data_IF_435017761631
#
_entry.id   IF_435017761631
#
_cell.length_a   1.000
_cell.length_b   1.000
_cell.length_c   1.000
_cell.angle_alpha   90.00
_cell.angle_beta   90.00
_cell.angle_gamma   90.00
#
_symmetry.space_group_name_H-M   'P 1'
#
loop_
_entity.id
_entity.type
_entity.pdbx_description
1 polymer ?
#
# COMPACT_ATOMS: atom_id res chain seq x y z
N UNK A 1 -26.95 19.99 -15.54
CA UNK A 1 -25.74 20.27 -15.19
C UNK A 1 -25.33 19.62 -14.36
N UNK A 2 -23.94 19.28 -14.17
CA UNK A 2 -22.99 18.71 -13.69
C UNK A 2 -22.62 19.03 -12.48
N UNK A 3 -23.18 18.20 -10.93
CA UNK A 3 -23.05 18.71 -9.85
C UNK A 3 -21.48 18.89 -9.41
N UNK A 4 -21.37 20.02 -8.82
CA UNK A 4 -19.64 20.42 -8.33
C UNK A 4 -19.38 18.68 -7.78
N UNK A 5 -18.12 18.26 -8.22
CA UNK A 5 -17.44 17.57 -7.28
C UNK A 5 -17.14 18.24 -5.90
N UNK A 6 -17.69 17.15 -4.63
CA UNK A 6 -17.14 17.67 -3.57
C UNK A 6 -15.55 17.24 -3.55
N UNK A 7 -15.37 18.22 -1.99
CA UNK A 7 -13.70 18.53 -2.54
C UNK A 7 -12.75 17.30 -2.01
N UNK A 8 -13.26 16.04 -1.08
CA UNK A 8 -12.46 15.13 -0.70
C UNK A 8 -12.58 14.13 -1.54
N UNK A 9 -13.29 13.77 -2.55
CA UNK A 9 -13.47 13.43 -3.54
C UNK A 9 -12.68 13.79 -4.82
N UNK A 10 -12.77 15.11 -5.11
CA UNK A 10 -11.66 15.40 -5.69
C UNK A 10 -10.07 15.77 -5.57
N UNK A 11 -10.07 15.56 -3.81
CA UNK A 11 -8.59 15.48 -3.69
C UNK A 11 -8.13 14.13 -4.25
N UNK A 12 -8.74 13.15 -3.36
CA UNK A 12 -8.45 11.72 -3.71
C UNK A 12 -8.38 11.30 -5.30
N UNK A 13 -9.23 11.79 -5.91
CA UNK A 13 -9.45 11.54 -7.43
C UNK A 13 -8.14 12.15 -7.84
N UNK A 14 -7.31 13.49 -7.51
CA UNK A 14 -6.07 13.87 -8.23
C UNK A 14 -4.80 13.26 -7.02
N UNK A 15 -4.89 12.76 -6.35
CA UNK A 15 -3.99 12.06 -5.75
C UNK A 15 -3.56 11.02 -6.77
N UNK A 16 -4.91 10.20 -6.84
CA UNK A 16 -4.92 8.45 -7.37
C UNK A 16 -4.24 9.19 -8.55
N UNK A 17 -4.80 9.73 -9.60
CA UNK A 17 -4.47 9.89 -11.19
C UNK A 17 -2.88 10.50 -10.74
N UNK A 18 -2.89 11.21 -9.39
CA UNK A 18 -1.35 11.75 -10.09
C UNK A 18 -0.31 10.34 -9.70
N UNK A 19 -0.42 10.04 -8.44
CA UNK A 19 0.24 8.47 -8.68
C UNK A 19 0.70 7.46 -9.26
N UNK A 20 -1.06 7.21 -10.24
CA UNK A 20 -1.23 5.85 -11.02
C UNK A 20 -0.39 6.06 -12.06
N UNK A 21 0.36 5.04 -12.73
CA UNK A 21 0.74 5.13 -14.01
C UNK A 21 -0.08 5.85 -14.99
N UNK A 22 0.93 6.04 -16.42
CA UNK A 22 0.84 6.80 -17.04
C UNK A 22 -0.35 5.80 -18.09
N UNK A 23 -0.80 4.25 -17.67
CA UNK A 23 -1.25 3.42 -18.59
C UNK A 23 -2.89 3.87 -18.32
N UNK A 24 -3.17 4.41 -17.38
CA UNK A 24 -4.62 5.18 -17.31
C UNK A 24 -5.51 4.26 -16.41
N UNK A 25 -5.21 2.80 -16.10
CA UNK A 25 -5.88 1.44 -15.67
C UNK A 25 -6.79 1.69 -14.42
N UNK A 26 -7.91 1.70 -14.48
CA UNK A 26 -8.79 1.89 -13.43
C UNK A 26 -8.43 1.38 -12.06
N UNK A 27 -8.27 0.19 -12.17
CA UNK A 27 -8.12 -0.66 -11.07
C UNK A 27 -7.01 -0.42 -10.35
N UNK A 28 -5.91 0.32 -11.05
CA UNK A 28 -4.45 1.11 -10.19
C UNK A 28 -4.85 1.92 -9.64
N UNK A 29 -5.81 2.80 -9.80
CA UNK A 29 -6.02 3.76 -9.64
C UNK A 29 -7.42 3.97 -8.59
N UNK A 30 -8.26 2.49 -8.83
CA UNK A 30 -8.97 2.58 -7.49
C UNK A 30 -8.69 1.70 -6.09
N UNK A 31 -7.44 0.78 -6.60
CA UNK A 31 -6.38 0.41 -5.79
C UNK A 31 -5.92 1.26 -4.62
N UNK A 32 -5.13 2.26 -5.23
CA UNK A 32 -4.62 3.19 -4.67
C UNK A 32 -5.52 4.14 -3.67
N UNK A 33 -6.68 4.17 -4.52
CA UNK A 33 -7.66 5.07 -3.52
C UNK A 33 -8.02 4.27 -2.16
N UNK A 34 -8.35 3.14 -2.43
CA UNK A 34 -8.77 2.32 -1.44
C UNK A 34 -7.88 1.80 -0.59
N UNK A 35 -6.40 1.95 -0.68
CA UNK A 35 -5.06 2.04 -0.04
C UNK A 35 -4.96 3.51 1.03
N UNK A 36 -4.90 4.86 0.33
CA UNK A 36 -5.23 5.95 1.20
C UNK A 36 -6.61 6.12 1.69
N UNK A 37 -7.97 5.21 1.85
CA UNK A 37 -8.72 5.94 2.49
C UNK A 37 -8.64 4.59 3.44
N UNK A 38 -7.77 3.40 3.72
CA UNK A 38 -7.88 2.43 4.71
C UNK A 38 -6.62 3.24 5.68
N UNK A 39 -5.57 3.42 4.88
CA UNK A 39 -4.46 4.31 5.73
C UNK A 39 -4.97 5.30 6.35
N UNK A 40 -5.79 6.31 6.06
CA UNK A 40 -6.70 7.46 6.84
C UNK A 40 -7.31 7.00 8.27
N UNK A 41 -8.41 6.19 7.80
CA UNK A 41 -9.01 5.44 8.58
C UNK A 41 -8.31 4.38 10.00
N UNK A 42 -7.43 3.63 9.14
CA UNK A 42 -6.75 3.04 10.09
C UNK A 42 -5.78 3.61 11.16
N UNK A 43 -5.25 5.06 11.02
CA UNK A 43 -4.71 6.52 11.42
C UNK A 43 -6.09 7.10 12.57
N UNK A 44 -7.24 7.37 12.58
CA UNK A 44 -7.65 7.37 13.09
C UNK A 44 -8.42 9.11 12.28
N UNK A 45 -8.08 9.32 11.04
CA UNK A 45 -8.53 10.64 10.34
C UNK A 45 -9.53 10.39 10.37
N UNK A 46 -10.07 11.66 10.17
CA UNK A 46 -11.79 11.80 9.63
C UNK A 46 -11.90 12.42 8.14
N UNK A 47 -10.65 12.74 7.33
CA UNK A 47 -11.02 13.04 5.96
C UNK A 47 -9.19 12.24 5.58
N UNK A 48 -9.38 12.32 4.14
CA UNK A 48 -8.32 12.18 3.42
C UNK A 48 -6.96 13.46 3.05
N UNK A 49 -7.76 15.01 3.13
CA UNK A 49 -7.24 15.95 3.78
C UNK A 49 -6.47 16.26 5.07
N UNK A 50 -7.39 16.02 5.96
CA UNK A 50 -6.58 15.69 7.57
C UNK A 50 -5.09 15.06 7.36
N UNK A 51 -5.85 13.74 6.89
CA UNK A 51 -4.66 12.90 6.48
C UNK A 51 -3.08 12.83 5.83
N UNK A 52 -3.91 13.84 4.65
CA UNK A 52 -2.24 13.90 3.80
C UNK A 52 -1.80 14.98 4.00
N UNK A 53 -1.85 15.75 4.95
CA UNK A 53 -1.55 17.06 5.40
C UNK A 53 -0.68 16.70 6.74
N UNK A 54 -1.11 15.65 7.34
CA UNK A 54 -0.12 15.38 8.62
C UNK A 54 1.04 14.17 7.94
N UNK A 55 0.67 13.07 7.11
CA UNK A 55 1.07 12.06 6.67
C UNK A 55 1.93 12.24 5.30
N UNK A 56 2.68 13.37 5.29
CA UNK A 56 3.89 13.61 3.99
C UNK A 56 4.26 12.80 3.42
N UNK A 57 4.43 11.28 3.56
CA UNK A 57 4.93 9.82 2.94
C UNK A 57 3.63 9.30 1.92
N UNK A 58 2.30 9.81 2.65
CA UNK A 58 1.39 9.20 1.48
C UNK A 58 0.82 10.53 0.61
N UNK A 59 1.45 11.75 0.47
CA UNK A 59 0.95 12.94 0.04
C UNK A 59 2.48 13.59 -0.66
N UNK A 60 3.38 12.79 -1.42
CA UNK A 60 4.38 13.16 -2.16
C UNK A 60 4.09 14.32 -3.61
N UNK A 61 3.02 13.52 -4.41
CA UNK A 61 1.94 13.80 -5.50
C UNK A 61 1.19 15.19 -4.81
N UNK A 62 1.26 15.60 -3.33
CA UNK A 62 0.28 16.86 -3.41
C UNK A 62 1.77 18.00 -3.19
N UNK A 63 3.01 17.63 -2.96
CA UNK A 63 3.87 18.24 -2.73
C UNK A 63 5.37 18.65 -3.41
N UNK A 64 4.95 17.45 -4.34
CA UNK A 64 6.26 17.80 -5.86
C UNK A 64 5.86 17.97 -6.95
N UNK A 65 5.03 18.97 -6.75
CA UNK A 65 3.89 19.69 -7.99
C UNK A 65 3.60 18.96 -9.64
N UNK A 66 3.48 17.43 -9.09
CA UNK A 66 3.00 16.44 -10.14
C UNK A 66 1.74 17.44 -11.04
N UNK A 67 2.39 17.26 -12.17
CA UNK A 67 1.38 17.65 -13.39
C UNK A 67 0.19 17.16 -13.51
N UNK A 68 0.14 15.38 -13.04
CA UNK A 68 -1.50 15.15 -13.27
C UNK A 68 -1.94 15.28 -11.81
N UNK A 69 -1.90 15.54 -10.96
CA UNK A 69 -2.09 16.09 -9.74
C UNK A 69 -2.67 17.20 -10.16
N UNK A 70 -2.11 18.06 -10.07
CA UNK A 70 -2.26 19.76 -10.74
C UNK A 70 -3.19 19.52 -11.58
N UNK A 71 -3.44 18.92 -12.52
CA UNK A 71 -4.32 19.21 -13.57
C UNK A 71 -5.45 18.94 -13.09
N UNK A 72 -6.10 17.85 -12.85
CA UNK A 72 -7.28 17.10 -12.07
C UNK A 72 -7.37 18.08 -11.12
N UNK A 73 -6.97 18.69 -10.08
CA UNK A 73 -7.31 19.71 -9.44
C UNK A 73 -7.96 21.26 -9.51
N UNK A 74 -7.27 21.46 -10.71
CA UNK A 74 -7.74 22.40 -11.89
C UNK A 74 -8.89 22.31 -12.77
N UNK A 75 -9.26 21.50 -13.02
CA UNK A 75 -9.98 21.03 -14.27
C UNK A 75 -11.24 21.22 -13.55
N UNK A 76 -11.97 22.09 -14.62
CA UNK A 76 -13.46 21.99 -13.98
C UNK A 76 -14.05 20.73 -14.68
N UNK A 77 -15.30 20.52 -14.00
CA UNK A 77 -15.70 19.58 -13.76
C UNK A 77 -16.20 18.86 -15.59
N UNK A 78 -16.86 19.36 -16.10
CA UNK A 78 -16.89 19.06 -17.53
C UNK A 78 -15.96 18.67 -18.42
N UNK A 79 -14.37 19.55 -17.99
CA UNK A 79 -13.04 18.89 -18.43
C UNK A 79 -13.08 17.24 -17.96
N UNK A 80 -13.15 17.08 -16.82
CA UNK A 80 -13.16 16.00 -16.17
C UNK A 80 -14.10 14.73 -16.45
N UNK A 81 -15.39 15.03 -16.76
CA UNK A 81 -16.21 14.27 -17.22
C UNK A 81 -16.10 14.18 -18.53
N UNK A 82 -15.14 14.67 -19.46
CA UNK A 82 -14.59 14.89 -20.95
C UNK A 82 -13.68 13.67 -21.38
N UNK A 83 -12.66 13.52 -20.33
CA UNK A 83 -11.53 12.98 -20.02
C UNK A 83 -11.30 11.82 -19.52
N UNK A 84 -11.65 10.43 -20.26
CA UNK A 84 -11.76 9.35 -19.75
C UNK A 84 -10.82 8.80 -18.08
N UNK A 85 -9.87 8.94 -18.16
CA UNK A 85 -8.95 8.72 -17.23
C UNK A 85 -8.88 9.76 -16.03
N UNK A 86 -9.17 10.91 -15.92
CA UNK A 86 -9.90 12.01 -15.13
C UNK A 86 -11.19 11.45 -14.39
N UNK A 87 -12.13 11.34 -15.29
CA UNK A 87 -13.39 10.72 -14.42
C UNK A 87 -13.51 9.03 -14.44
N UNK A 88 -12.70 8.09 -14.45
CA UNK A 88 -12.26 6.99 -13.71
C UNK A 88 -11.69 7.22 -12.46
N UNK A 89 -10.20 8.40 -12.55
CA UNK A 89 -10.00 8.79 -11.03
C UNK A 89 -11.16 9.68 -9.99
N UNK A 90 -12.10 10.00 -10.45
CA UNK A 90 -13.50 9.98 -9.89
C UNK A 90 -14.18 9.04 -9.26
N UNK A 91 -14.87 8.31 -10.53
CA UNK A 91 -14.87 6.70 -9.90
C UNK A 91 -13.98 6.22 -8.89
N UNK A 92 -13.23 5.98 -9.10
CA UNK A 92 -12.08 5.36 -8.26
C UNK A 92 -12.23 5.85 -6.86
N UNK A 93 -12.03 6.92 -6.78
CA UNK A 93 -12.14 7.95 -5.18
C UNK A 93 -13.62 7.92 -4.65
N UNK A 94 -14.82 8.17 -5.46
CA UNK A 94 -16.15 7.67 -5.08
C UNK A 94 -15.90 6.29 -4.71
N UNK A 95 -15.42 5.42 -5.36
CA UNK A 95 -15.83 4.17 -4.76
C UNK A 95 -15.22 3.52 -3.41
N UNK A 96 -13.88 3.97 -3.30
CA UNK A 96 -13.50 4.17 -2.23
C UNK A 96 -14.03 4.66 -1.02
N UNK A 97 -14.29 5.78 -1.30
CA UNK A 97 -14.94 6.83 0.05
C UNK A 97 -16.20 6.32 0.90
N UNK A 98 -16.85 5.84 -0.48
CA UNK A 98 -18.14 5.13 0.16
C UNK A 98 -18.43 3.27 0.33
N UNK A 99 -16.78 3.00 0.53
CA UNK A 99 -16.53 1.39 0.60
C UNK A 99 -17.02 0.40 0.01
N UNK A 100 -17.09 1.06 -1.34
CA UNK A 100 -17.35 0.32 -2.21
C UNK A 100 -16.16 -0.71 -2.27
N UNK A 101 -16.37 -1.86 -3.66
CA UNK A 101 -15.30 -3.25 -4.07
C UNK A 101 -13.67 -2.32 -3.49
N UNK A 102 -12.44 -3.27 -2.96
CA UNK A 102 -11.50 -2.92 -2.75
C UNK A 102 -10.58 -3.78 -4.09
N UNK A 103 -10.41 -2.95 -4.58
CA UNK A 103 -9.59 -3.38 -5.65
C UNK A 103 -7.86 -4.12 -5.32
N UNK A 104 -7.35 -3.23 -3.86
CA UNK A 104 -6.35 -3.42 -3.09
C UNK A 104 -6.58 -4.56 -2.83
N UNK A 105 -7.35 -5.51 -2.33
CA UNK A 105 -7.30 -6.59 -1.83
C UNK A 105 -6.88 -6.53 0.02
N UNK A 106 -7.23 -5.35 0.25
CA UNK A 106 -6.63 -5.25 1.90
C UNK A 106 -5.23 -4.89 2.19
N UNK A 107 -4.30 -4.45 0.91
CA UNK A 107 -3.27 -3.71 0.94
C UNK A 107 -3.07 -2.46 1.62
N UNK A 108 -2.31 -2.63 2.58
CA UNK A 108 -1.53 -0.38 3.47
C UNK A 108 -0.38 -0.21 2.56
N UNK A 109 0.02 -0.71 1.75
CA UNK A 109 1.30 0.11 0.76
C UNK A 109 1.48 -0.44 -0.40
N UNK A 110 2.00 0.37 -1.32
CA UNK A 110 1.99 -0.05 -2.78
C UNK A 110 3.63 0.59 -3.48
N UNK A 111 4.28 -0.05 -4.57
CA UNK A 111 5.29 0.30 -4.50
C UNK A 111 5.26 0.24 -6.62
N UNK A 112 6.19 1.55 -6.70
CA UNK A 112 6.07 1.66 -8.47
C UNK A 112 7.21 1.31 -8.84
N UNK A 113 7.42 1.34 -9.95
CA UNK A 113 8.82 0.63 -10.29
C UNK A 113 10.06 0.60 -10.09
N UNK A 114 10.47 1.63 -8.75
CA UNK A 114 11.59 1.85 -8.03
C UNK A 114 12.15 0.80 -7.31
N UNK A 115 10.60 0.34 -6.93
CA UNK A 115 11.26 -1.03 -6.26
C UNK A 115 12.15 -2.14 -7.07
N UNK A 116 11.96 -2.13 -8.30
CA UNK A 116 13.16 -2.60 -8.97
C UNK A 116 14.08 -1.78 -9.33
N UNK A 117 14.04 -0.77 -9.91
CA UNK A 117 15.35 0.29 -9.94
C UNK A 117 15.96 0.33 -8.80
N UNK A 118 15.87 1.13 -7.97
CA UNK A 118 16.76 0.40 -6.74
C UNK A 118 16.42 -0.81 -5.86
N UNK A 119 16.22 -1.68 -6.19
CA UNK A 119 15.71 -3.14 -5.65
C UNK A 119 16.67 -3.56 -4.38
N UNK A 120 17.81 -3.33 -4.10
CA UNK A 120 18.87 -3.86 -3.40
C UNK A 120 19.06 -3.07 -2.03
N UNK A 121 18.55 -1.75 -2.14
CA UNK A 121 18.28 -0.78 -1.17
C UNK A 121 16.80 -0.41 -1.18
N UNK A 122 15.74 -0.74 -1.51
CA UNK A 122 14.70 -0.54 -1.43
C UNK A 122 14.34 -0.96 0.08
N UNK A 123 12.99 -0.58 0.42
CA UNK A 123 13.12 -0.71 2.41
C UNK A 123 12.27 -2.06 1.98
N UNK A 124 11.42 -2.47 1.68
CA UNK A 124 10.46 -3.53 1.56
C UNK A 124 11.29 -4.90 1.15
N UNK A 125 11.86 -4.40 0.16
CA UNK A 125 12.86 -6.13 -0.28
C UNK A 125 14.28 -5.99 0.74
N UNK A 126 14.77 -5.33 1.18
CA UNK A 126 15.36 -5.13 2.80
C UNK A 126 14.62 -5.98 3.84
N UNK A 127 13.37 -6.18 3.55
CA UNK A 127 12.89 -6.70 4.95
C UNK A 127 11.90 -7.84 4.52
N UNK A 128 12.00 -8.61 3.04
CA UNK A 128 11.65 -10.10 2.88
C UNK A 128 10.01 -9.13 2.17
N UNK A 129 10.15 -9.55 0.94
CA UNK A 129 8.97 -9.36 0.35
C UNK A 129 8.42 -10.51 -0.31
N UNK A 130 7.12 -11.19 -0.43
CA UNK A 130 6.68 -12.36 -1.13
C UNK A 130 5.26 -12.03 -2.15
N UNK A 131 5.31 -12.52 -3.40
CA UNK A 131 4.36 -12.67 -3.99
C UNK A 131 3.62 -13.47 -4.04
N UNK A 132 2.32 -13.15 -3.36
CA UNK A 132 1.07 -14.23 -3.31
C UNK A 132 0.31 -15.02 -4.62
N UNK A 133 0.38 -14.45 -6.06
CA UNK A 133 0.29 -14.73 -6.77
C UNK A 133 1.80 -13.83 -7.92
N UNK A 134 1.99 -15.35 -8.82
CA UNK A 134 2.88 -14.74 -9.83
C UNK A 134 2.82 -14.05 -10.85
N UNK A 135 1.19 -13.26 -10.75
CA UNK A 135 0.64 -12.47 -11.88
C UNK A 135 1.16 -11.06 -11.48
N UNK A 136 1.46 -10.84 -9.65
CA UNK A 136 1.36 -9.59 -9.01
C UNK A 136 2.85 -9.37 -9.72
N UNK A 137 3.67 -9.65 -9.65
CA UNK A 137 5.21 -9.96 -9.66
C UNK A 137 5.69 -9.02 -11.44
N UNK A 138 4.50 -7.74 -11.78
CA UNK A 138 4.77 -6.88 -13.00
C UNK A 138 6.51 -6.65 -13.36
N UNK A 139 6.91 -6.54 -12.31
CA UNK A 139 8.00 -6.00 -12.52
C UNK A 139 9.40 -6.86 -12.69
N UNK A 140 9.04 -8.34 -12.59
CA UNK A 140 10.17 -9.71 -12.71
C UNK A 140 10.97 -9.51 -11.78
N UNK A 141 10.92 -9.23 -10.40
CA UNK A 141 12.21 -8.61 -9.94
C UNK A 141 11.83 -10.12 -8.79
N UNK A 142 12.64 -10.68 -8.33
CA UNK A 142 13.23 -11.60 -7.28
C UNK A 142 12.06 -11.34 -6.16
N UNK A 143 11.72 -12.23 -4.73
CA UNK A 143 11.53 -12.70 -4.05
C UNK A 143 12.58 -12.28 -3.20
N UNK A 144 12.54 -11.58 -1.71
CA UNK A 144 13.31 -11.63 -0.74
C UNK A 144 12.85 -12.01 0.84
N UNK A 145 14.11 -12.43 1.32
CA UNK A 145 14.02 -13.37 2.80
C UNK A 145 14.53 -12.78 3.78
N UNK A 146 13.79 -12.28 5.07
CA UNK A 146 14.87 -12.19 6.11
C UNK A 146 14.39 -13.08 6.80
N UNK A 147 15.08 -14.07 7.24
CA UNK A 147 14.48 -15.22 8.50
C UNK A 147 14.53 -14.56 9.81
N UNK A 148 13.45 -14.57 10.43
CA UNK A 148 13.67 -14.05 11.94
C UNK A 148 13.12 -15.33 12.83
N UNK A 149 14.07 -15.22 13.73
CA UNK A 149 13.05 -16.81 14.68
C UNK A 149 13.13 -16.34 16.09
N UNK A 150 12.40 -17.05 17.36
CA UNK A 150 12.01 -16.56 18.37
C UNK A 150 12.46 -18.14 18.59
N UNK A 151 13.40 -17.89 19.90
CA UNK A 151 13.63 -19.49 20.67
C UNK A 151 13.52 -18.88 21.89
N UNK A 152 12.62 -20.15 22.32
CA UNK A 152 12.51 -20.11 24.02
C UNK A 152 13.66 -21.33 24.57
N UNK A 153 14.06 -20.51 25.53
CA UNK A 153 15.48 -21.51 26.14
C UNK A 153 15.71 -21.73 27.58
N UNK A 154 15.10 -23.10 27.59
CA UNK A 154 14.86 -23.25 29.26
C UNK A 154 16.05 -24.59 29.39
N UNK A 155 16.36 -24.11 30.94
CA UNK A 155 17.07 -24.79 31.41
C UNK A 155 16.70 -25.96 32.03
N UNK A 156 17.16 -27.55 31.84
CA UNK A 156 16.69 -28.33 32.33
C UNK A 156 17.65 -29.04 33.13
N UNK A 157 17.33 -30.01 34.24
CA UNK A 157 18.49 -30.75 34.94
C UNK A 157 17.96 -32.42 34.46
N UNK A 158 19.14 -32.81 33.97
CA UNK A 158 19.28 -34.49 33.74
C UNK A 158 20.33 -34.76 34.21
N UNK A 159 19.99 -35.49 35.58
CA UNK A 159 20.91 -36.40 36.26
C UNK A 159 21.59 -35.63 36.69
N UNK A 160 21.83 -34.05 37.15
CA UNK A 160 22.77 -33.45 38.23
C UNK A 160 23.17 -32.42 36.82
N UNK A 161 23.45 -32.77 35.79
CA UNK A 161 23.62 -32.02 34.60
C UNK A 161 22.77 -30.58 34.18
N UNK A 162 23.21 -29.44 34.15
CA UNK A 162 21.91 -28.72 33.17
C UNK A 162 22.25 -28.16 32.24
N UNK A 163 21.07 -28.98 31.26
CA UNK A 163 21.34 -28.91 29.63
C UNK A 163 19.59 -27.50 29.35
N UNK A 164 20.60 -27.03 28.40
CA UNK A 164 20.00 -25.87 27.77
C UNK A 164 19.24 -26.50 26.55
N UNK A 165 17.78 -26.29 26.79
CA UNK A 165 16.77 -26.87 25.71
C UNK A 165 16.42 -25.69 24.70
N UNK A 166 16.44 -25.92 23.31
CA UNK A 166 16.56 -24.72 23.02
C UNK A 166 14.87 -25.17 21.92
N UNK A 167 14.13 -24.24 22.27
CA UNK A 167 12.13 -24.31 21.05
C UNK A 167 12.17 -23.71 20.39
N UNK A 168 12.22 -23.78 18.98
CA UNK A 168 11.76 -22.86 18.23
C UNK A 168 10.19 -22.48 18.65
N UNK A 169 9.69 -21.27 19.24
CA UNK A 169 8.45 -21.09 18.95
C UNK A 169 7.74 -19.96 18.02
N UNK A 170 8.09 -19.25 16.88
CA UNK A 170 7.89 -19.00 15.91
C UNK A 170 8.95 -18.37 15.04
N UNK A 171 8.28 -18.13 13.75
CA UNK A 171 9.54 -18.29 12.13
C UNK A 171 8.43 -17.16 11.79
N UNK A 172 9.21 -16.49 10.76
CA UNK A 172 8.68 -15.72 9.46
C UNK A 172 10.03 -15.30 8.73
N UNK A 173 9.83 -15.60 7.40
CA UNK A 173 10.88 -15.18 6.24
C UNK A 173 10.51 -14.16 5.36
N UNK A 174 9.50 -13.20 5.52
CA UNK A 174 9.11 -11.96 5.02
C UNK A 174 8.28 -11.23 5.66
N UNK A 175 7.94 -9.78 5.30
CA UNK A 175 7.04 -9.10 6.36
C UNK A 175 5.97 -8.13 4.75
N UNK A 176 6.61 -8.35 3.65
CA UNK A 176 5.70 -8.59 3.22
C UNK A 176 5.19 -8.90 1.87
N UNK A 177 3.69 -8.91 1.86
CA UNK A 177 3.27 -9.70 0.23
C UNK A 177 2.31 -8.89 -0.26
N UNK A 178 2.12 -9.42 -1.32
CA UNK A 178 1.59 -8.69 -2.02
C UNK A 178 0.12 -9.19 -2.39
N UNK A 179 -0.75 -8.41 -2.68
CA UNK A 179 -1.92 -8.91 -2.45
C UNK A 179 -2.92 -8.33 -3.92
N UNK A 180 -2.11 -7.51 -4.55
CA UNK A 180 -2.37 -7.28 -5.92
C UNK A 180 -1.35 -6.59 -6.96
N UNK A 181 -1.74 -6.43 -8.07
CA UNK A 181 -0.75 -5.45 -9.26
C UNK A 181 -1.84 -5.21 -10.35
N UNK A 182 -1.71 -3.91 -10.40
CA UNK A 182 -2.57 -3.07 -11.70
C UNK A 182 -1.32 -2.05 -12.49
N UNK A 183 -1.61 -1.92 -13.61
CA UNK A 183 -0.99 -0.99 -14.43
C UNK A 183 0.51 -0.91 -13.88
N UNK A 184 0.93 -0.17 -13.27
CA UNK A 184 2.44 0.00 -13.02
C UNK A 184 2.56 -0.26 -11.70
N UNK A 185 1.93 -0.63 -10.57
CA UNK A 185 1.77 -0.99 -9.09
C UNK A 185 1.83 -1.65 -8.59
N UNK A 186 2.04 -2.28 -7.51
CA UNK A 186 1.90 -3.24 -6.81
C UNK A 186 1.82 -3.06 -5.46
N UNK A 187 0.69 -3.91 -4.91
CA UNK A 187 0.41 -3.69 -3.43
C UNK A 187 -0.12 -4.34 -2.71
N UNK A 188 0.59 -3.89 -1.07
CA UNK A 188 1.20 -4.58 -0.42
C UNK A 188 0.36 -4.70 1.27
N UNK A 189 0.40 -6.17 1.68
CA UNK A 189 0.33 -5.72 2.97
C UNK A 189 1.04 -6.93 3.93
N UNK A 190 1.13 -6.22 5.47
CA UNK A 190 2.51 -7.24 5.73
C UNK A 190 1.83 -8.70 6.23
N UNK A 191 3.09 -9.28 6.63
CA UNK A 191 2.57 -10.78 6.81
C UNK A 191 2.00 -11.04 8.28
N UNK A 192 0.52 -11.76 8.08
CA UNK A 192 -0.31 -12.39 9.05
C UNK A 192 0.86 -12.56 10.41
N UNK A 193 1.93 -13.72 9.88
CA UNK A 193 2.57 -14.41 10.71
C UNK A 193 3.71 -13.32 11.73
N UNK A 194 4.13 -12.12 10.70
CA UNK A 194 5.12 -11.40 11.35
C UNK A 194 3.91 -10.05 12.29
N UNK A 195 2.65 -9.56 11.76
CA UNK A 195 1.49 -9.02 13.01
C UNK A 195 1.32 -9.52 14.58
N UNK A 196 0.73 -11.03 14.16
CA UNK A 196 0.82 -11.78 15.28
C UNK A 196 1.84 -12.03 16.36
N UNK A 197 2.81 -11.82 16.08
CA UNK A 197 4.18 -12.33 16.58
C UNK A 197 4.85 -11.05 17.04
N UNK A 198 4.85 -9.88 16.24
CA UNK A 198 5.41 -8.60 16.87
C UNK A 198 4.33 -7.55 17.36
N UNK A 199 2.57 -7.52 17.67
CA UNK A 199 2.26 -7.02 17.68
C UNK A 199 1.95 -5.78 16.54
N UNK A 200 2.65 -5.52 15.64
CA UNK A 200 2.51 -4.43 15.12
C UNK A 200 1.17 -4.16 14.50
N UNK A 201 1.24 -2.70 14.24
CA UNK A 201 0.25 -2.30 13.43
C UNK A 201 0.74 -2.44 12.09
N UNK A 202 -0.61 -2.92 11.38
CA UNK A 202 -0.73 -3.84 9.58
C UNK A 202 -0.60 -2.24 8.83
N UNK A 203 -0.62 -1.85 9.16
CA UNK A 203 -0.80 0.19 8.60
C UNK A 203 0.70 0.88 8.92
N UNK A 204 1.36 0.43 9.78
CA UNK A 204 3.04 1.30 10.13
C UNK A 204 4.04 0.34 9.43
#
# INVERSE_FOLDING_TARGET
MTDKLDAETRLLAAIVYGESSTADVFEEMAALANVMVRQSKARGYNTISAFTSKEKSFSYVVTDGNKRFAKLMKSKELEIEKSSSMSDAVKAANNALNGGKDYSNGAYFWDGADIKSNYKNHFKVKNGIKFTDPLHNIYGINESTRLVKKEKTTKININGKIETKKEELWRYTYIYQSTAAYGGTIFWKQNPDYIKYTHAKEYL
#
